data_IF_507114851470
#
_entry.id   IF_507114851470
#
_cell.length_a   1.000
_cell.length_b   1.000
_cell.length_c   1.000
_cell.angle_alpha   90.00
_cell.angle_beta   90.00
_cell.angle_gamma   90.00
#
_symmetry.space_group_name_H-M   'P 1'
#
loop_
_entity.id
_entity.type
_entity.pdbx_description
1 polymer ?
#
# COMPACT_ATOMS: atom_id res chain seq x y z
N UNK A 1 -46.79 -10.50 9.80
CA UNK A 1 -45.77 -9.40 9.40
C UNK A 1 -46.14 -8.25 8.84
N UNK A 2 -46.14 -7.37 9.31
CA UNK A 2 -46.36 -5.92 8.46
C UNK A 2 -45.02 -5.85 7.35
N UNK A 3 -45.46 -5.41 5.93
CA UNK A 3 -44.49 -4.89 5.16
C UNK A 3 -43.25 -4.45 5.32
N UNK A 4 -43.63 -3.40 6.49
CA UNK A 4 -42.47 -2.48 7.07
C UNK A 4 -41.31 -3.35 7.79
N UNK A 5 -42.12 -4.46 8.78
CA UNK A 5 -41.36 -5.11 9.38
C UNK A 5 -39.89 -5.94 8.25
N UNK A 6 -41.00 -6.42 7.83
CA UNK A 6 -40.18 -7.38 6.27
C UNK A 6 -38.75 -6.30 5.74
N UNK A 7 -39.23 -5.36 5.41
CA UNK A 7 -38.19 -4.17 4.71
C UNK A 7 -37.28 -3.92 5.63
N UNK A 8 -37.68 -3.85 7.00
CA UNK A 8 -36.79 -3.58 8.26
C UNK A 8 -35.54 -4.61 8.83
N UNK A 9 -36.43 -5.91 8.48
CA UNK A 9 -35.32 -7.25 8.63
C UNK A 9 -34.50 -7.68 7.56
N UNK A 10 -35.05 -7.31 6.41
CA UNK A 10 -34.23 -7.52 5.05
C UNK A 10 -33.21 -6.62 5.03
N UNK A 11 -33.51 -5.41 5.27
CA UNK A 11 -32.21 -3.76 5.42
C UNK A 11 -31.17 -4.59 6.57
N UNK A 12 -31.43 -4.80 7.72
CA UNK A 12 -30.77 -5.54 8.74
C UNK A 12 -30.23 -6.70 8.42
N UNK A 13 -30.58 -7.54 7.69
CA UNK A 13 -29.88 -9.19 7.26
C UNK A 13 -28.99 -8.59 6.14
N UNK A 14 -29.57 -7.62 4.76
CA UNK A 14 -28.65 -7.04 3.80
C UNK A 14 -27.36 -6.81 4.07
N UNK A 15 -27.58 -5.79 5.21
CA UNK A 15 -25.65 -4.38 5.92
C UNK A 15 -25.16 -5.87 6.55
N UNK A 16 -25.91 -6.82 7.18
CA UNK A 16 -24.93 -7.85 7.60
C UNK A 16 -24.54 -8.97 6.83
N UNK A 17 -24.98 -9.47 5.72
CA UNK A 17 -24.65 -10.43 4.37
C UNK A 17 -23.55 -9.73 3.76
N UNK A 18 -23.44 -7.99 2.98
CA UNK A 18 -22.69 -7.49 2.68
C UNK A 18 -21.29 -7.41 3.84
N UNK A 19 -21.49 -7.37 4.76
CA UNK A 19 -20.40 -7.19 5.69
C UNK A 19 -19.80 -8.91 6.21
N UNK A 20 -20.80 -9.57 6.66
CA UNK A 20 -20.31 -10.75 6.46
C UNK A 20 -19.44 -11.76 4.65
N UNK A 21 -20.00 -11.25 3.84
CA UNK A 21 -19.53 -11.06 2.09
C UNK A 21 -18.16 -10.50 2.30
N UNK A 22 -17.56 -9.31 3.26
CA UNK A 22 -16.64 -8.76 2.86
C UNK A 22 -15.86 -8.91 3.77
N UNK A 23 -15.83 -9.61 4.94
CA UNK A 23 -15.31 -10.29 6.33
C UNK A 23 -14.31 -11.66 5.82
N UNK A 24 -15.31 -12.40 5.16
CA UNK A 24 -15.27 -13.78 4.22
C UNK A 24 -14.19 -13.37 3.33
N UNK A 25 -14.10 -12.69 2.37
CA UNK A 25 -13.21 -12.22 1.59
C UNK A 25 -11.77 -11.51 1.52
N UNK A 26 -11.88 -11.07 2.54
CA UNK A 26 -10.55 -10.88 3.71
C UNK A 26 -10.15 -11.79 4.34
N UNK A 27 -10.45 -12.92 4.46
CA UNK A 27 -10.48 -14.32 5.32
C UNK A 27 -9.84 -14.66 4.49
N UNK A 28 -10.40 -14.92 3.38
CA UNK A 28 -9.87 -15.87 2.06
C UNK A 28 -8.59 -15.56 1.57
N UNK A 29 -8.58 -14.18 1.05
CA UNK A 29 -7.95 -13.55 0.87
C UNK A 29 -6.64 -13.84 1.36
N UNK A 30 -6.74 -12.94 2.77
CA UNK A 30 -5.56 -13.51 3.90
C UNK A 30 -4.89 -15.10 4.00
N UNK A 31 -5.41 -16.29 3.91
CA UNK A 31 -5.40 -17.30 3.56
C UNK A 31 -4.51 -17.85 2.65
N UNK A 32 -4.95 -17.40 1.22
CA UNK A 32 -4.26 -17.92 0.05
C UNK A 32 -2.77 -17.05 -0.01
N UNK A 33 -2.80 -16.03 -0.08
CA UNK A 33 -1.35 -15.24 -0.34
C UNK A 33 -0.66 -14.69 0.75
N UNK A 34 -1.31 -15.11 1.94
CA UNK A 34 0.37 -14.54 2.55
C UNK A 34 1.00 -15.47 2.80
N UNK A 35 0.21 -17.02 2.57
CA UNK A 35 1.14 -18.34 3.39
C UNK A 35 2.58 -18.91 2.56
N UNK A 36 2.72 -18.44 1.26
CA UNK A 36 3.06 -18.46 0.23
C UNK A 36 4.32 -17.68 0.04
N UNK A 37 4.27 -16.33 0.03
CA UNK A 37 4.77 -15.02 0.50
C UNK A 37 5.55 -14.71 1.63
N UNK A 38 4.91 -14.90 2.64
CA UNK A 38 5.35 -14.73 4.13
C UNK A 38 5.86 -15.88 4.68
N UNK A 39 6.24 -16.95 3.74
CA UNK A 39 6.99 -18.12 4.40
C UNK A 39 8.22 -18.22 3.89
N UNK A 40 8.26 -17.32 2.35
CA UNK A 40 9.61 -16.92 1.59
C UNK A 40 10.34 -16.35 2.32
N UNK A 41 9.82 -15.02 2.33
CA UNK A 41 9.86 -13.70 3.10
C UNK A 41 10.65 -14.45 4.66
N UNK A 42 9.97 -14.85 5.29
CA UNK A 42 10.47 -15.71 6.88
C UNK A 42 11.97 -16.30 6.64
N UNK A 43 11.32 -17.39 5.47
CA UNK A 43 12.67 -18.13 5.05
C UNK A 43 13.82 -17.06 5.00
N UNK A 44 13.81 -16.32 4.01
CA UNK A 44 14.59 -15.52 4.00
C UNK A 44 15.25 -14.53 5.08
N UNK A 45 14.26 -14.05 5.89
CA UNK A 45 15.06 -13.37 7.09
C UNK A 45 15.90 -14.28 8.19
N UNK A 46 15.41 -15.49 8.12
CA UNK A 46 16.09 -16.61 8.94
C UNK A 46 17.61 -17.23 8.26
N UNK A 47 17.33 -16.97 6.71
CA UNK A 47 18.88 -17.22 6.60
C UNK A 47 19.77 -15.78 6.53
N UNK A 48 19.43 -14.61 6.10
CA UNK A 48 20.09 -13.15 6.55
C UNK A 48 20.60 -13.39 8.26
N UNK A 49 19.25 -13.86 9.54
CA UNK A 49 20.33 -13.68 10.36
C UNK A 49 21.29 -15.11 10.51
N UNK A 50 21.20 -16.19 9.73
CA UNK A 50 22.38 -16.92 9.95
C UNK A 50 23.53 -16.55 9.52
N UNK A 51 23.36 -15.93 8.28
CA UNK A 51 24.45 -14.92 7.80
C UNK A 51 25.37 -13.92 8.48
N UNK A 52 24.34 -13.50 9.17
CA UNK A 52 24.83 -12.54 10.36
C UNK A 52 26.15 -13.03 10.91
N UNK A 53 25.18 -14.06 11.60
CA UNK A 53 26.13 -14.73 12.50
C UNK A 53 27.47 -15.81 12.26
N UNK A 54 27.37 -16.26 10.85
CA UNK A 54 27.86 -16.37 10.37
C UNK A 54 29.82 -15.66 10.15
N UNK A 55 29.30 -14.29 9.66
CA UNK A 55 29.75 -13.32 8.93
C UNK A 55 30.70 -12.88 10.93
N UNK A 56 29.84 -12.19 11.73
CA UNK A 56 30.33 -12.70 13.18
C UNK A 56 31.47 -12.83 13.94
N UNK A 57 31.33 -14.72 13.68
CA UNK A 57 31.70 -15.86 14.19
C UNK A 57 33.17 -16.10 13.51
N UNK A 58 33.52 -15.37 12.61
CA UNK A 58 34.99 -15.34 11.89
C UNK A 58 35.46 -16.59 10.87
N UNK A 59 34.83 -17.59 11.25
CA UNK A 59 35.18 -18.84 10.94
C UNK A 59 34.74 -19.26 9.52
N UNK A 60 33.32 -19.48 9.04
CA UNK A 60 33.08 -19.37 8.07
C UNK A 60 32.49 -17.73 6.66
N UNK A 61 33.75 -17.11 6.66
CA UNK A 61 33.20 -15.91 6.64
C UNK A 61 32.69 -16.00 4.57
N UNK A 62 34.02 -16.58 4.26
CA UNK A 62 33.86 -16.57 2.75
C UNK A 62 32.35 -16.92 2.38
N UNK A 63 31.83 -18.58 3.36
CA UNK A 63 30.76 -19.16 3.10
C UNK A 63 29.08 -18.15 3.08
N UNK A 64 29.63 -18.02 4.21
CA UNK A 64 28.80 -16.71 4.70
C UNK A 64 27.99 -15.42 3.14
N UNK A 65 29.40 -14.95 3.01
CA UNK A 65 29.53 -14.19 1.39
C UNK A 65 28.57 -14.41 0.39
N UNK A 66 28.94 -15.90 -0.01
CA UNK A 66 28.30 -16.40 -1.06
C UNK A 66 26.94 -16.65 -0.90
N UNK A 67 26.83 -16.78 0.26
CA UNK A 67 24.99 -17.23 0.77
C UNK A 67 24.79 -16.46 0.12
N UNK A 68 25.29 -14.62 1.22
CA UNK A 68 24.03 -14.01 0.94
C UNK A 68 24.26 -13.28 -0.89
N UNK A 69 25.31 -13.32 -1.59
CA UNK A 69 24.51 -12.92 -3.10
C UNK A 69 24.19 -13.53 -3.55
N UNK A 70 23.14 -14.45 -3.19
CA UNK A 70 21.96 -15.27 -3.19
C UNK A 70 20.54 -14.34 -2.90
N UNK A 71 20.87 -13.87 -2.10
CA UNK A 71 19.90 -13.50 -1.07
C UNK A 71 19.46 -12.33 -1.13
N UNK A 72 20.36 -11.51 -2.11
CA UNK A 72 20.43 -10.06 -2.25
C UNK A 72 19.65 -9.68 -3.84
N UNK A 73 18.96 -8.89 -3.48
CA UNK A 73 18.17 -8.01 -5.06
C UNK A 73 19.72 -7.92 -6.55
N UNK A 74 19.47 -8.73 -7.25
CA UNK A 74 20.81 -8.91 -8.38
C UNK A 74 20.51 -7.32 -9.29
N UNK A 75 19.39 -6.76 -9.31
CA UNK A 75 19.35 -5.33 -9.94
C UNK A 75 19.92 -4.57 -9.31
N UNK A 76 20.36 -4.64 -8.42
CA UNK A 76 21.27 -3.36 -7.72
C UNK A 76 22.58 -2.99 -8.04
N UNK A 77 23.21 -4.82 -8.42
CA UNK A 77 25.08 -4.54 -8.82
C UNK A 77 25.68 -4.01 -9.81
N UNK A 78 24.97 -3.35 -10.44
CA UNK A 78 25.02 -2.66 -11.83
C UNK A 78 24.18 -1.44 -11.95
N UNK A 79 23.28 -1.17 -10.74
CA UNK A 79 22.80 0.28 -10.89
C UNK A 79 23.21 1.50 -10.53
N UNK A 80 23.15 2.41 -11.59
CA UNK A 80 23.96 3.99 -11.34
C UNK A 80 23.99 4.37 -9.63
N UNK A 81 24.67 4.99 -9.49
CA UNK A 81 24.97 5.71 -8.06
C UNK A 81 24.29 7.13 -8.27
N UNK A 82 24.24 7.82 -9.32
CA UNK A 82 23.50 8.87 -9.73
C UNK A 82 21.98 8.65 -9.17
N UNK A 83 21.43 7.81 -9.15
CA UNK A 83 20.01 7.47 -8.59
C UNK A 83 20.28 6.96 -6.99
N UNK A 84 20.57 7.58 -6.04
CA UNK A 84 20.48 7.15 -5.05
C UNK A 84 19.09 6.48 -4.54
N UNK A 85 18.13 6.55 -4.94
CA UNK A 85 16.66 6.03 -4.61
C UNK A 85 16.53 4.67 -5.28
N UNK A 86 16.75 4.39 -6.23
CA UNK A 86 17.39 2.86 -6.73
C UNK A 86 18.67 2.44 -6.47
N UNK A 87 19.57 2.97 -6.28
CA UNK A 87 20.73 2.47 -5.58
C UNK A 87 20.39 2.28 -4.30
N UNK A 88 19.95 2.74 -3.41
CA UNK A 88 19.58 1.90 -1.98
C UNK A 88 18.64 0.95 -1.68
N UNK A 89 17.32 1.39 -2.94
CA UNK A 89 16.30 0.06 -2.37
C UNK A 89 16.53 -1.20 -3.14
N UNK A 90 17.43 -1.44 -4.02
CA UNK A 90 17.64 -2.66 -4.86
C UNK A 90 18.93 -2.84 -4.53
N UNK A 91 19.73 -3.27 -3.16
CA UNK A 91 20.78 -3.59 -2.48
C UNK A 91 22.08 -2.69 -3.07
N UNK A 92 22.17 -1.92 -4.10
CA UNK A 92 23.33 -1.28 -4.47
C UNK A 92 24.60 -0.88 -3.28
N UNK A 93 24.04 -0.56 -2.64
CA UNK A 93 25.20 -0.15 -1.48
C UNK A 93 25.59 -1.22 -0.83
N UNK A 94 24.83 -2.77 -0.74
CA UNK A 94 25.37 -3.94 0.22
C UNK A 94 26.26 -4.70 -1.38
N UNK A 95 25.51 -4.42 -2.30
CA UNK A 95 26.77 -5.04 -3.55
C UNK A 95 28.17 -4.30 -3.33
N UNK A 96 28.06 -2.68 -3.77
CA UNK A 96 29.28 -2.16 -3.69
C UNK A 96 30.53 -2.88 -2.32
N UNK A 97 29.67 -2.71 -0.85
CA UNK A 97 30.65 -3.87 -0.32
C UNK A 97 30.85 -4.83 -0.17
N UNK A 98 30.30 -5.81 -0.97
CA UNK A 98 30.38 -7.05 -1.25
C UNK A 98 31.73 -7.33 -2.11
N UNK A 99 31.71 -6.50 -3.70
CA UNK A 99 32.36 -6.34 -4.67
C UNK A 99 33.91 -5.91 -3.99
N UNK A 100 34.32 -5.18 -3.04
CA UNK A 100 34.78 -4.52 -2.49
C UNK A 100 35.48 -5.57 -1.38
N UNK A 101 34.98 -6.36 -0.64
CA UNK A 101 35.07 -7.20 1.18
C UNK A 101 36.72 -7.28 0.78
N UNK A 102 36.98 -6.63 1.93
CA UNK A 102 38.81 -7.08 2.76
C UNK A 102 38.71 -8.06 3.09
N UNK A 103 37.38 -8.90 4.02
CA UNK A 103 37.01 -9.73 5.16
C UNK A 103 37.47 -8.89 6.50
N UNK A 104 37.74 -7.82 6.79
CA UNK A 104 38.38 -7.20 7.70
C UNK A 104 37.05 -6.84 9.17
N UNK A 105 37.80 -7.12 10.15
CA UNK A 105 36.64 -7.00 11.27
C UNK A 105 35.27 -5.97 10.76
N UNK A 106 36.25 -4.45 10.12
CA UNK A 106 35.44 -3.45 10.29
C UNK A 106 34.75 -3.15 9.14
N UNK A 107 35.71 -4.43 7.51
CA UNK A 107 33.76 -4.83 6.87
C UNK A 107 32.98 -5.52 6.90
N UNK A 108 32.80 -6.38 7.97
CA UNK A 108 32.57 -7.39 8.63
C UNK A 108 31.77 -6.45 9.12
N UNK A 109 31.79 -5.58 10.00
CA UNK A 109 30.95 -4.84 11.23
C UNK A 109 29.97 -3.91 10.24
N UNK A 110 30.49 -3.42 9.17
CA UNK A 110 29.63 -2.57 8.16
C UNK A 110 28.57 -3.35 7.34
N UNK A 111 28.87 -4.51 7.06
CA UNK A 111 27.73 -5.25 6.38
C UNK A 111 27.31 -5.74 7.40
N UNK A 112 27.50 -6.13 8.26
CA UNK A 112 26.39 -6.57 9.40
C UNK A 112 25.27 -5.39 9.78
N UNK A 113 25.70 -4.15 10.06
CA UNK A 113 25.16 -3.25 10.19
C UNK A 113 23.98 -2.87 9.14
N UNK A 114 24.29 -3.47 7.71
CA UNK A 114 23.37 -2.87 6.68
C UNK A 114 22.12 -3.93 6.11
N UNK A 115 22.79 -5.17 6.99
CA UNK A 115 21.88 -6.63 7.28
C UNK A 115 21.16 -6.09 7.90
N UNK A 116 21.40 -5.52 9.15
CA UNK A 116 20.09 -5.45 10.15
C UNK A 116 19.07 -4.65 10.10
N UNK A 117 19.57 -3.16 9.78
CA UNK A 117 18.71 -2.34 8.95
C UNK A 117 17.95 -2.60 7.67
N UNK A 118 18.72 -3.64 6.63
CA UNK A 118 17.97 -4.04 5.68
C UNK A 118 16.34 -5.54 6.18
N UNK A 119 16.92 -5.89 7.53
CA UNK A 119 15.90 -6.85 8.18
C UNK A 119 15.23 -5.81 8.61
N UNK A 120 15.16 -5.06 9.37
CA UNK A 120 14.29 -3.66 10.12
C UNK A 120 13.47 -3.12 9.06
N UNK A 121 13.68 -2.76 7.94
CA UNK A 121 12.99 -2.66 6.81
C UNK A 121 11.93 -3.31 6.07
N UNK A 122 12.70 -4.30 6.31
CA UNK A 122 12.16 -6.02 5.46
C UNK A 122 10.42 -5.88 6.61
N UNK A 123 10.88 -6.10 7.84
CA UNK A 123 9.95 -6.18 8.66
C UNK A 123 8.56 -4.85 8.86
N UNK A 124 8.97 -3.63 8.95
CA UNK A 124 8.35 -2.25 8.64
C UNK A 124 7.24 -2.55 7.62
N UNK A 125 8.21 -2.53 6.13
CA UNK A 125 7.93 -2.93 5.15
C UNK A 125 6.51 -4.29 4.85
N UNK A 126 7.00 -5.45 5.07
CA UNK A 126 5.81 -6.06 5.21
C UNK A 126 4.76 -6.15 6.45
N UNK A 127 4.54 -5.58 7.40
CA UNK A 127 3.65 -5.17 8.13
C UNK A 127 2.88 -3.65 7.41
N UNK A 128 3.23 -2.93 6.63
CA UNK A 128 2.45 -1.99 5.83
C UNK A 128 2.05 -3.18 5.14
N UNK A 129 3.02 -3.73 4.54
CA UNK A 129 1.69 -4.19 2.64
C UNK A 129 0.63 -5.38 3.04
N UNK A 130 0.73 -5.76 4.35
CA UNK A 130 -0.43 -6.50 4.48
C UNK A 130 -1.72 -5.27 5.36
N UNK A 131 -1.52 -4.36 5.66
CA UNK A 131 -2.43 -3.06 5.99
C UNK A 131 -2.77 -2.85 4.96
N UNK A 132 -2.28 -2.69 3.91
CA UNK A 132 -2.55 -1.62 2.95
C UNK A 132 -2.99 -2.22 1.56
N UNK A 133 -2.77 -4.10 1.83
CA UNK A 133 -3.59 -5.12 0.77
C UNK A 133 -5.25 -5.23 1.10
N UNK A 134 -4.98 -4.79 2.42
CA UNK A 134 -6.45 -5.10 2.87
C UNK A 134 -7.45 -3.77 2.37
N UNK A 135 -6.40 -2.85 2.79
CA UNK A 135 -6.75 -1.19 3.01
C UNK A 135 -7.51 -0.87 1.28
N UNK A 136 -6.63 -1.59 -0.09
CA UNK A 136 -6.55 -1.60 -0.84
C UNK A 136 -8.11 -2.41 -1.20
N UNK A 137 -8.19 -3.40 -1.04
CA UNK A 137 -9.26 -4.38 -0.77
C UNK A 137 -10.64 -3.77 -0.06
N UNK A 138 -10.54 -3.20 0.50
CA UNK A 138 -11.93 -2.27 1.34
C UNK A 138 -12.59 -1.32 0.05
N UNK A 139 -11.14 -0.54 -0.60
CA UNK A 139 -11.43 0.51 -1.23
C UNK A 139 -12.06 0.06 -2.68
N UNK A 140 -11.46 -1.00 -3.08
CA UNK A 140 -12.29 -1.88 -4.36
C UNK A 140 -13.23 -2.21 -4.70
N UNK A 141 -13.90 -2.94 -2.70
CA UNK A 141 -15.30 -2.94 -2.96
C UNK A 141 -15.79 -1.90 -3.16
N UNK A 142 -15.68 -0.63 -2.06
CA UNK A 142 -16.60 0.41 -2.29
C UNK A 142 -16.64 0.81 -3.56
N UNK A 143 -15.71 1.10 -4.55
CA UNK A 143 -15.91 1.57 -5.68
C UNK A 143 -16.65 0.40 -6.95
N UNK A 144 -16.42 -0.62 -6.24
CA UNK A 144 -17.33 -1.82 -7.18
C UNK A 144 -18.87 -1.78 -7.04
N UNK A 145 -19.38 -1.59 -5.43
CA UNK A 145 -20.79 -1.29 -5.31
C UNK A 145 -20.97 -0.13 -5.69
N UNK A 146 -20.34 1.06 -5.56
CA UNK A 146 -20.78 2.29 -5.86
C UNK A 146 -21.32 2.29 -7.54
N UNK A 147 -20.51 1.75 -8.04
CA UNK A 147 -20.48 1.90 -9.76
C UNK A 147 -21.80 1.26 -9.65
N UNK A 148 -21.91 -0.56 -9.36
CA UNK A 148 -23.40 -1.51 -9.49
C UNK A 148 -24.75 -0.59 -9.18
N UNK A 149 -24.43 0.46 -7.57
CA UNK A 149 -25.31 1.05 -7.25
C UNK A 149 -25.85 2.01 -8.00
N UNK A 150 -24.71 3.18 -9.01
CA UNK A 150 -24.92 4.17 -10.07
C UNK A 150 -25.63 3.63 -11.27
N UNK A 151 -25.41 2.13 -11.67
CA UNK A 151 -26.14 1.63 -12.88
C UNK A 151 -27.37 1.04 -12.89
N UNK A 152 -27.85 0.95 -11.42
CA UNK A 152 -29.16 0.34 -10.94
C UNK A 152 -29.95 1.50 -10.78
N UNK A 153 -29.28 2.64 -10.33
CA UNK A 153 -30.19 3.95 -9.91
C UNK A 153 -30.58 3.98 -11.70
N UNK A 154 -29.87 4.82 -12.39
CA UNK A 154 -29.55 4.61 -13.88
C UNK A 154 -31.10 3.73 -14.58
N UNK A 155 -31.12 2.45 -14.23
CA UNK A 155 -32.28 1.64 -14.69
C UNK A 155 -33.46 1.69 -14.44
N UNK A 156 -33.46 2.05 -12.87
CA UNK A 156 -34.54 1.94 -12.56
C UNK A 156 -35.17 3.36 -11.79
N UNK A 157 -34.84 4.33 -11.24
CA UNK A 157 -35.12 5.78 -11.01
C UNK A 157 -34.88 6.95 -11.44
N UNK A 158 -33.40 6.72 -12.27
CA UNK A 158 -33.16 8.19 -12.82
C UNK A 158 -33.62 8.38 -14.48
N UNK A 159 -34.74 9.20 -15.06
CA UNK A 159 -34.87 9.59 -16.37
C UNK A 159 -34.21 10.82 -16.74
N UNK A 160 -33.45 11.98 -15.95
CA UNK A 160 -32.80 12.74 -15.91
C UNK A 160 -31.54 13.01 -16.56
N UNK A 161 -31.61 13.00 -17.92
CA UNK A 161 -29.99 13.15 -19.12
C UNK A 161 -29.15 13.38 -18.33
N UNK A 162 -29.00 14.66 -17.53
CA UNK A 162 -28.09 14.95 -16.65
C UNK A 162 -27.44 14.27 -15.82
N UNK A 163 -28.25 13.84 -14.56
CA UNK A 163 -27.76 13.40 -13.61
C UNK A 163 -27.17 11.98 -14.36
N UNK A 164 -27.69 11.38 -15.62
CA UNK A 164 -27.59 9.80 -16.34
C UNK A 164 -26.51 10.16 -16.59
N UNK A 165 -25.79 11.38 -16.95
CA UNK A 165 -24.47 11.61 -17.48
C UNK A 165 -23.34 11.41 -16.22
N UNK A 166 -24.08 12.19 -15.14
CA UNK A 166 -22.99 12.40 -14.12
C UNK A 166 -22.63 11.38 -13.43
N UNK A 167 -23.35 10.27 -13.02
CA UNK A 167 -23.45 8.78 -12.20
C UNK A 167 -22.80 8.02 -13.45
N UNK A 168 -22.80 8.17 -14.65
CA UNK A 168 -21.78 7.25 -15.72
C UNK A 168 -20.71 7.73 -15.78
N UNK A 169 -20.82 8.74 -15.78
CA UNK A 169 -19.21 9.08 -15.56
C UNK A 169 -18.40 9.04 -14.81
N UNK A 170 -19.07 9.25 -13.30
CA UNK A 170 -18.54 8.89 -12.18
C UNK A 170 -18.09 7.18 -11.77
N UNK A 171 -19.31 6.33 -11.96
CA UNK A 171 -19.07 5.12 -12.21
C UNK A 171 -17.56 4.82 -13.39
N UNK A 172 -17.54 5.64 -14.50
CA UNK A 172 -16.62 5.01 -15.24
C UNK A 172 -15.19 6.04 -14.45
N UNK A 173 -14.97 6.55 -13.84
CA UNK A 173 -13.61 6.83 -12.79
C UNK A 173 -13.42 6.00 -12.05
N UNK A 174 -14.71 5.84 -11.19
CA UNK A 174 -14.18 4.07 -10.28
C UNK A 174 -13.92 3.49 -10.42
N UNK A 175 -14.39 2.70 -11.77
CA UNK A 175 -13.51 1.48 -12.49
C UNK A 175 -12.36 1.90 -13.35
N UNK A 176 -12.38 2.82 -13.76
CA UNK A 176 -10.63 2.88 -14.07
C UNK A 176 -9.75 3.48 -12.88
N UNK A 177 -10.20 4.21 -12.09
CA UNK A 177 -9.06 3.92 -11.22
C UNK A 177 -8.28 2.52 -10.03
N UNK A 178 -9.22 1.70 -10.58
CA UNK A 178 -9.11 0.23 -9.63
C UNK A 178 -8.13 -0.05 -10.27
N UNK A 179 -7.76 0.03 -12.01
CA UNK A 179 -6.78 -0.53 -12.44
C UNK A 179 -5.23 0.44 -12.42
N UNK A 180 -5.63 1.42 -11.78
CA UNK A 180 -4.44 2.14 -11.66
C UNK A 180 -4.25 2.94 -10.04
N UNK A 181 -4.65 2.30 -9.12
CA UNK A 181 -4.65 2.74 -7.56
C UNK A 181 -2.97 1.85 -7.14
N UNK A 182 -2.67 0.25 -7.56
CA UNK A 182 -1.67 0.27 -7.23
C UNK A 182 -0.21 0.73 -7.89
N UNK A 183 -0.44 1.61 -8.57
CA UNK A 183 0.63 2.23 -9.56
C UNK A 183 0.82 3.64 -8.88
N UNK A 184 -0.30 4.26 -9.05
CA UNK A 184 -0.13 5.52 -8.03
C UNK A 184 0.26 5.15 -6.18
N UNK A 185 0.32 4.31 -5.86
CA UNK A 185 0.88 4.13 -4.32
C UNK A 185 2.27 3.89 -4.44
N UNK A 186 2.53 2.97 -5.21
CA UNK A 186 4.16 2.69 -5.39
C UNK A 186 4.68 4.35 -5.94
N UNK A 187 4.38 4.72 -6.42
CA UNK A 187 5.14 6.09 -6.87
C UNK A 187 4.70 7.12 -6.36
N UNK A 188 3.99 7.53 -5.91
CA UNK A 188 3.42 8.31 -5.21
C UNK A 188 4.63 10.04 -5.13
N UNK A 189 5.51 9.80 -4.59
CA UNK A 189 6.56 11.18 -4.83
C UNK A 189 7.01 11.51 -5.91
N UNK A 190 7.34 10.53 -7.04
CA UNK A 190 7.51 10.84 -8.26
C UNK A 190 7.03 11.76 -8.92
N UNK A 191 5.70 11.51 -8.94
CA UNK A 191 4.72 11.53 -9.94
C UNK A 191 3.72 13.07 -9.12
N UNK A 192 4.08 13.57 -8.34
CA UNK A 192 3.27 13.57 -7.04
C UNK A 192 1.81 14.56 -7.67
N UNK A 193 2.12 14.97 -8.64
CA UNK A 193 1.36 16.39 -9.59
C UNK A 193 -0.28 15.09 -9.94
N UNK A 194 0.41 14.26 -10.66
CA UNK A 194 -0.60 13.90 -11.51
C UNK A 194 -1.39 12.77 -10.14
N UNK A 195 -0.59 12.52 -9.78
CA UNK A 195 -1.46 11.38 -8.05
C UNK A 195 -2.07 12.17 -7.76
N UNK A 196 -2.18 13.53 -7.50
CA UNK A 196 -3.63 14.24 -6.47
C UNK A 196 -4.34 14.50 -7.56
N UNK A 197 -3.90 14.96 -8.73
CA UNK A 197 -5.18 15.21 -9.48
C UNK A 197 -6.01 13.83 -9.60
N UNK A 198 -5.79 12.29 -9.68
CA UNK A 198 -6.39 11.44 -9.92
C UNK A 198 -6.59 10.95 -8.45
N UNK A 199 -6.41 11.42 -7.08
CA UNK A 199 -7.23 11.72 -5.91
C UNK A 199 -8.27 12.43 -5.91
N UNK A 200 -8.36 13.71 -6.33
CA UNK A 200 -9.49 14.69 -6.24
C UNK A 200 -10.11 14.13 -7.26
N UNK A 201 -10.11 13.37 -8.10
CA UNK A 201 -10.88 13.26 -9.58
C UNK A 201 -11.85 12.10 -8.52
N UNK A 202 -11.24 10.75 -7.72
CA UNK A 202 -11.52 9.83 -7.49
C UNK A 202 -12.39 10.38 -5.87
N UNK A 203 -12.19 11.43 -5.06
CA UNK A 203 -13.18 11.69 -4.36
C UNK A 203 -13.79 12.80 -5.04
N UNK A 204 -14.35 13.27 -5.53
CA UNK A 204 -15.74 13.84 -6.76
C UNK A 204 -16.06 12.38 -7.17
N UNK A 205 -15.70 12.20 -7.79
CA UNK A 205 -16.57 10.47 -8.53
C UNK A 205 -17.11 9.92 -7.24
N UNK A 206 -16.55 9.53 -6.13
CA UNK A 206 -17.43 8.96 -4.81
C UNK A 206 -18.37 10.35 -4.24
N UNK A 207 -18.01 11.35 -4.30
CA UNK A 207 -19.17 12.10 -3.64
C UNK A 207 -20.33 11.94 -4.55
N UNK A 208 -20.46 12.10 -6.00
CA UNK A 208 -21.99 12.00 -6.48
C UNK A 208 -22.32 10.15 -6.59
N UNK A 209 -21.69 9.75 -6.13
CA UNK A 209 -21.86 7.62 -5.84
C UNK A 209 -22.54 7.91 -5.01
N UNK A 210 -21.88 8.52 -3.62
CA UNK A 210 -23.18 9.01 -2.19
C UNK A 210 -24.21 9.20 -2.58
N UNK A 211 -23.99 10.42 -3.23
CA UNK A 211 -25.32 11.41 -3.43
C UNK A 211 -26.23 10.54 -4.22
N UNK A 212 -25.78 9.51 -5.18
CA UNK A 212 -26.81 8.94 -6.11
C UNK A 212 -27.19 7.31 -4.70
N UNK A 213 -26.18 7.10 -3.53
CA UNK A 213 -27.28 6.00 -2.99
C UNK A 213 -27.84 6.62 -1.91
N UNK A 214 -27.60 8.25 -1.74
CA UNK A 214 -29.12 8.51 -1.18
C UNK A 214 -30.12 9.09 -1.34
N UNK A 215 -30.15 8.68 -2.95
CA UNK A 215 -30.91 8.94 -4.02
C UNK A 215 -31.87 7.33 -3.33
N UNK A 216 -31.92 6.53 -3.17
CA UNK A 216 -32.28 5.59 -3.08
C UNK A 216 -33.17 4.99 -2.20
N UNK A 217 -32.35 6.51 -0.98
CA UNK A 217 -33.22 6.22 0.75
C UNK A 217 -34.51 7.49 0.50
N UNK A 218 -34.20 8.43 -0.02
CA UNK A 218 -34.68 10.09 0.38
C UNK A 218 -35.42 10.42 -1.62
N UNK A 219 -36.52 10.60 -1.46
CA UNK A 219 -37.09 11.42 -2.85
C UNK A 219 -36.63 12.82 -3.21
N UNK A 220 -35.90 13.12 -4.28
CA UNK A 220 -35.50 14.12 -4.79
C UNK A 220 -35.76 15.41 -4.38
N UNK A 221 -37.65 15.39 -4.51
CA UNK A 221 -38.07 16.55 -3.71
C UNK A 221 -38.14 17.18 -2.36
N UNK A 222 -36.84 16.08 -1.50
CA UNK A 222 -37.08 16.28 0.05
C UNK A 222 -35.34 16.51 0.47
N UNK A 223 -35.06 16.65 -0.65
CA UNK A 223 -33.16 16.87 -0.79
C UNK A 223 -33.01 18.27 0.20
N UNK A 224 -32.62 18.08 1.17
CA UNK A 224 -32.24 19.61 2.48
C UNK A 224 -31.09 19.53 2.11
N UNK A 225 -30.68 21.13 2.77
CA UNK A 225 -28.71 21.59 3.13
C UNK A 225 -28.42 20.21 3.96
N UNK A 226 -29.38 19.46 5.27
CA UNK A 226 -28.55 18.30 5.90
C UNK A 226 -28.07 16.93 5.32
N UNK A 227 -28.88 16.85 3.41
CA UNK A 227 -28.41 15.90 3.20
C UNK A 227 -27.23 16.45 2.55
N UNK A 228 -26.96 17.16 2.23
CA UNK A 228 -25.42 17.66 1.93
C UNK A 228 -24.44 17.64 2.27
N UNK A 229 -24.77 17.88 3.79
CA UNK A 229 -23.69 18.45 5.26
C UNK A 229 -23.12 16.87 5.57
N UNK A 230 -24.28 15.46 5.20
CA UNK A 230 -24.33 14.74 5.17
C UNK A 230 -23.26 13.98 4.49
N UNK A 231 -23.63 13.94 2.86
CA UNK A 231 -22.50 13.58 2.10
C UNK A 231 -21.12 13.89 2.28
N UNK A 232 -21.10 15.65 2.61
CA UNK A 232 -19.96 15.56 2.82
C UNK A 232 -19.07 15.17 4.13
N UNK A 233 -19.64 15.07 5.24
CA UNK A 233 -19.02 14.35 6.33
C UNK A 233 -18.22 12.94 6.30
N UNK A 234 -19.14 12.22 5.25
CA UNK A 234 -19.04 10.89 4.64
C UNK A 234 -17.51 11.01 3.84
N UNK A 235 -17.41 11.87 2.69
CA UNK A 235 -16.45 12.48 2.21
C UNK A 235 -15.35 12.66 2.98
N UNK A 236 -15.53 13.87 3.59
CA UNK A 236 -14.34 13.75 4.81
C UNK A 236 -13.69 12.63 5.40
N UNK A 237 -14.54 11.60 5.69
CA UNK A 237 -13.79 10.28 6.80
C UNK A 237 -13.58 9.66 5.25
N UNK A 238 -13.91 9.40 4.25
CA UNK A 238 -13.17 8.62 3.36
C UNK A 238 -12.05 9.32 2.59
N UNK A 239 -11.94 10.31 2.56
CA UNK A 239 -10.45 11.70 2.42
C UNK A 239 -9.56 10.76 3.51
N UNK A 240 -9.91 11.18 4.78
CA UNK A 240 -8.74 10.59 6.05
C UNK A 240 -8.25 9.20 6.04
N UNK A 241 -9.31 8.24 5.74
CA UNK A 241 -8.22 7.34 5.22
C UNK A 241 -7.32 7.01 4.14
N UNK A 242 -7.76 7.74 2.61
CA UNK A 242 -7.34 7.51 1.61
C UNK A 242 -5.61 8.21 1.75
N UNK A 243 -6.15 9.78 2.24
CA UNK A 243 -4.98 10.31 2.58
C UNK A 243 -3.76 9.67 3.62
N UNK A 244 -4.07 9.18 4.39
CA UNK A 244 -3.48 8.41 5.64
C UNK A 244 -2.85 7.34 5.17
N UNK A 245 -3.11 6.47 4.15
CA UNK A 245 -2.47 5.54 3.57
C UNK A 245 -1.53 6.28 2.63
N UNK A 246 -1.80 7.03 1.43
CA UNK A 246 -1.00 7.54 0.72
C UNK A 246 0.74 8.45 1.50
N UNK A 247 0.01 9.03 2.83
CA UNK A 247 1.27 10.15 3.50
C UNK A 247 2.41 8.48 3.80
N UNK A 248 1.60 7.50 4.44
CA UNK A 248 2.97 6.62 5.04
C UNK A 248 3.55 5.97 4.44
N UNK A 249 3.33 5.88 2.85
CA UNK A 249 3.75 4.96 2.05
C UNK A 249 5.39 5.00 1.50
N UNK A 250 6.08 6.42 1.77
CA UNK A 250 7.30 6.17 1.75
C UNK A 250 8.00 6.64 2.54
N UNK A 251 7.72 6.78 3.80
CA UNK A 251 8.53 7.40 5.17
C UNK A 251 9.42 6.31 5.81
N UNK A 252 9.27 4.91 5.64
CA UNK A 252 9.89 4.08 5.86
C UNK A 252 11.19 3.92 4.98
N UNK A 253 10.89 4.10 3.42
CA UNK A 253 11.74 4.01 2.60
C UNK A 253 13.12 5.04 2.84
N UNK A 254 12.58 6.43 2.97
CA UNK A 254 13.38 7.41 3.07
C UNK A 254 14.02 7.49 4.51
N UNK A 255 13.59 6.51 5.59
CA UNK A 255 14.30 6.28 7.34
C UNK A 255 14.96 5.74 6.91
N UNK A 256 15.26 4.61 5.94
CA UNK A 256 15.99 3.54 5.50
C UNK A 256 17.32 3.92 4.89
N UNK A 257 17.04 4.55 3.65
CA UNK A 257 18.13 5.81 3.09
C UNK A 257 18.63 6.22 4.14
N UNK A 258 18.15 6.99 4.99
CA UNK A 258 19.02 7.80 6.15
C UNK A 258 19.53 7.24 7.09
N UNK A 259 19.35 5.81 7.46
CA UNK A 259 19.95 5.51 8.41
C UNK A 259 21.78 4.66 7.74
N UNK A 260 21.36 4.22 6.13
CA UNK A 260 22.47 3.86 5.18
C UNK A 260 23.29 4.53 5.45
N UNK A 261 22.91 5.75 5.08
CA UNK A 261 23.85 7.12 4.75
C UNK A 261 24.63 7.87 5.79
N UNK A 262 23.80 7.60 7.20
CA UNK A 262 24.61 7.77 8.51
C UNK A 262 25.53 7.10 8.56
N UNK A 263 25.52 5.70 8.78
CA UNK A 263 26.64 4.42 8.80
C UNK A 263 27.65 4.87 7.79
N UNK A 264 27.25 5.22 7.01
CA UNK A 264 28.02 5.12 5.50
C UNK A 264 28.96 6.75 5.70
N UNK A 265 28.87 7.72 6.64
CA UNK A 265 29.45 8.71 7.05
C UNK A 265 30.30 9.05 8.37
N UNK A 266 29.68 7.76 9.05
CA UNK A 266 30.03 7.62 10.29
C UNK A 266 31.87 6.74 9.94
N UNK A 267 31.48 6.31 9.26
CA UNK A 267 32.95 5.03 8.40
C UNK A 267 33.70 6.01 8.20
N UNK A 268 33.33 6.68 7.22
CA UNK A 268 34.14 7.56 7.04
C UNK A 268 35.23 8.47 7.26
N UNK A 269 34.36 8.84 8.64
CA UNK A 269 35.23 9.65 9.63
C UNK A 269 36.03 9.30 10.74
N UNK A 270 35.85 7.58 10.77
CA UNK A 270 36.45 6.88 11.43
C UNK A 270 38.02 6.49 10.43
N UNK A 271 38.19 6.69 9.15
CA UNK A 271 39.07 6.98 8.27
C UNK A 271 40.13 7.83 8.27
N UNK A 272 39.10 9.22 8.61
CA UNK A 272 40.24 10.33 8.76
C UNK A 272 41.12 10.66 9.61
N UNK A 273 40.78 9.62 11.06
CA UNK A 273 41.30 10.03 12.19
C UNK A 273 42.45 9.07 12.07
N UNK A 274 42.78 8.16 11.60
CA UNK A 274 44.30 7.32 11.65
C UNK A 274 44.74 7.77 10.42
#
# INVERSE_FOLDING_TARGET
METSQIITLISGAGIGAVLSAFLTFINSSKKNKLDFITKERSEWRIEIKSIIVDLLGGNNRKNALSRLETQLNPYGRYISKEDRYNFYMNDGHIWELIDNFDYSNRSVKILTKYLEILLKYDWERSKREIKVDVFNSFIYFILIIGAISNSLLILFKINDLPQIIILSLSSYFMVGIIFYISKITKKFKQKRIRNLICIILLCLSMHYSIDGLLYWIIPHETIDLKNYLVTFMILVLMMSVEFKIFLNTNDEEEKYIAHISCIKNISKKENTHV
#
